data_IF_837435572629
#
_entry.id   IF_837435572629
#
_cell.length_a   1.000
_cell.length_b   1.000
_cell.length_c   1.000
_cell.angle_alpha   90.00
_cell.angle_beta   90.00
_cell.angle_gamma   90.00
#
_symmetry.space_group_name_H-M   'P 1'
#
loop_
_entity.id
_entity.type
_entity.pdbx_description
1 polymer ?
#
# COMPACT_ATOMS: atom_id res chain seq x y z
N UNK A 1 1.65 -6.32 11.35
CA UNK A 1 1.42 -4.97 10.42
C UNK A 1 0.76 -4.45 11.32
N UNK A 2 -0.61 -4.36 11.48
CA UNK A 2 -1.04 -3.09 12.06
C UNK A 2 -0.79 -2.64 13.95
N UNK A 3 -0.31 -4.23 14.32
CA UNK A 3 0.25 -4.18 15.55
C UNK A 3 1.93 -2.85 15.50
N UNK A 4 2.22 -3.23 14.46
CA UNK A 4 3.54 -2.54 14.50
C UNK A 4 3.68 -0.91 13.97
N UNK A 5 2.19 -0.69 12.93
CA UNK A 5 2.34 0.69 13.04
C UNK A 5 1.44 1.35 14.04
N UNK A 6 0.28 0.96 15.43
CA UNK A 6 0.09 1.22 16.46
C UNK A 6 1.96 1.38 17.13
N UNK A 7 2.58 0.49 17.52
CA UNK A 7 3.70 0.34 18.30
C UNK A 7 4.75 2.03 17.82
N UNK A 8 4.47 2.16 15.93
CA UNK A 8 5.74 3.16 15.63
C UNK A 8 4.57 4.83 15.69
N UNK A 9 3.60 4.56 16.59
CA UNK A 9 2.78 6.15 17.03
C UNK A 9 1.87 6.33 16.06
N UNK A 10 1.00 5.50 15.60
CA UNK A 10 0.20 5.69 14.01
C UNK A 10 -1.22 5.48 14.54
N UNK A 11 -2.14 6.66 14.81
CA UNK A 11 -3.37 6.06 14.80
C UNK A 11 -4.44 5.55 13.61
N UNK A 12 -5.11 4.16 13.43
CA UNK A 12 -6.11 3.50 12.75
C UNK A 12 -7.05 4.50 12.90
N UNK A 13 -7.34 5.46 11.43
CA UNK A 13 -8.38 6.00 11.70
C UNK A 13 -9.82 5.38 10.81
N UNK A 14 -9.41 4.04 9.62
CA UNK A 14 -9.92 3.09 9.49
C UNK A 14 -9.59 2.03 8.59
N UNK A 15 -9.97 0.68 8.75
CA UNK A 15 -9.52 -0.65 7.99
C UNK A 15 -10.40 -0.79 6.98
N UNK A 16 -9.93 -1.33 5.85
CA UNK A 16 -11.56 -1.66 5.32
C UNK A 16 -10.71 -3.19 4.46
N UNK A 17 -10.97 -4.44 4.64
CA UNK A 17 -10.77 -5.55 3.60
C UNK A 17 -11.30 -5.24 2.02
N UNK A 18 -10.48 -5.13 1.08
CA UNK A 18 -11.42 -4.96 -0.48
C UNK A 18 -10.57 -5.89 -1.18
N UNK A 19 -11.36 -6.42 -2.18
CA UNK A 19 -11.07 -6.92 -3.38
C UNK A 19 -11.30 -5.98 -4.59
N UNK A 20 -9.71 -5.24 -5.00
CA UNK A 20 -10.06 -4.77 -6.34
C UNK A 20 -10.18 -5.63 -7.67
N UNK A 21 -11.39 -4.62 -7.76
CA UNK A 21 -11.77 -5.25 -9.11
C UNK A 21 -10.67 -4.51 -10.25
N UNK A 22 -9.91 -5.33 -11.93
CA UNK A 22 -9.38 -4.62 -12.72
C UNK A 22 -8.95 -3.47 -12.76
N UNK A 23 -10.73 -2.64 -13.35
CA UNK A 23 -10.73 -1.32 -13.62
C UNK A 23 -10.42 -0.23 -12.39
N UNK A 24 -10.75 -0.61 -10.91
CA UNK A 24 -10.23 -0.02 -9.89
C UNK A 24 -8.33 0.08 -9.18
N UNK A 25 -8.26 -1.50 -10.21
CA UNK A 25 -6.66 -1.44 -9.97
C UNK A 25 -5.85 -0.45 -10.54
N UNK A 26 -6.64 -0.67 -11.94
CA UNK A 26 -5.66 0.04 -13.18
C UNK A 26 -6.21 1.59 -13.08
N UNK A 27 -7.13 1.92 -12.77
CA UNK A 27 -7.34 3.60 -12.34
C UNK A 27 -6.65 4.10 -11.12
N UNK A 28 -6.52 3.52 -10.13
CA UNK A 28 -5.60 4.12 -8.74
C UNK A 28 -3.89 3.56 -9.56
N UNK A 29 -3.61 2.65 -10.03
CA UNK A 29 -2.03 2.23 -10.71
C UNK A 29 -1.83 3.61 -12.35
N UNK A 30 -3.19 3.66 -12.78
CA UNK A 30 -2.73 4.76 -14.24
C UNK A 30 -1.54 5.77 -14.21
N UNK A 31 -0.55 6.23 -13.35
CA UNK A 31 0.71 7.07 -13.10
C UNK A 31 2.11 5.88 -13.73
N UNK A 32 1.27 4.58 -13.33
CA UNK A 32 2.29 3.56 -14.46
C UNK A 32 2.11 3.26 -15.61
N UNK A 33 1.16 3.29 -16.21
CA UNK A 33 0.63 2.59 -17.61
C UNK A 33 1.47 2.52 -18.52
N UNK A 34 2.30 3.16 -18.38
CA UNK A 34 3.76 3.23 -19.38
C UNK A 34 4.86 2.10 -19.11
N UNK A 35 4.61 1.96 -18.00
CA UNK A 35 5.52 1.22 -17.22
C UNK A 35 5.63 -0.47 -17.09
N UNK A 36 6.69 -1.13 -17.99
CA UNK A 36 6.70 -2.88 -18.52
C UNK A 36 5.90 -3.46 -17.72
N UNK A 37 6.46 -3.56 -16.26
CA UNK A 37 5.36 -3.76 -14.88
C UNK A 37 4.21 -3.92 -14.75
N UNK A 38 3.59 -2.89 -15.20
CA UNK A 38 2.08 -2.19 -15.31
C UNK A 38 1.26 -3.54 -15.12
N UNK A 39 1.48 -4.15 -16.19
CA UNK A 39 0.45 -5.16 -16.05
C UNK A 39 0.46 -6.14 -14.58
N UNK A 40 1.32 -6.48 -14.55
CA UNK A 40 1.98 -7.58 -13.95
C UNK A 40 1.59 -7.21 -12.35
N UNK A 41 1.23 -5.41 -12.26
CA UNK A 41 1.82 -4.81 -11.02
C UNK A 41 0.08 -5.24 -10.77
N UNK A 42 -0.36 -4.54 -11.49
CA UNK A 42 -2.35 -4.84 -11.41
C UNK A 42 -2.94 -5.91 -11.39
N UNK A 43 -2.28 -7.15 -12.00
CA UNK A 43 -2.43 -8.84 -11.64
C UNK A 43 -2.54 -9.10 -10.58
N UNK A 44 -1.00 -8.73 -10.04
CA UNK A 44 -1.03 -9.29 -8.87
C UNK A 44 -1.87 -7.74 -7.33
N UNK A 45 -2.27 -7.17 -7.65
CA UNK A 45 -3.09 -6.20 -6.84
C UNK A 45 -4.38 -6.99 -7.22
N UNK A 46 -4.59 -7.28 -7.64
CA UNK A 46 -6.24 -8.01 -8.20
C UNK A 46 -6.42 -9.33 -7.60
N UNK A 47 -4.85 -10.18 -7.54
CA UNK A 47 -5.05 -11.81 -7.20
C UNK A 47 -5.41 -12.14 -5.72
N UNK A 48 -5.56 -10.74 -4.47
CA UNK A 48 -6.78 -11.44 -4.15
C UNK A 48 -7.08 -10.33 -3.10
N UNK A 49 -7.87 -10.10 -1.69
CA UNK A 49 -8.15 -9.22 -1.09
C UNK A 49 -7.05 -9.11 -0.19
N UNK A 50 -7.35 -7.17 -0.14
CA UNK A 50 -6.12 -6.47 0.08
C UNK A 50 -6.73 -5.47 1.13
N UNK A 51 -5.86 -5.13 2.73
CA UNK A 51 -6.21 -4.25 3.33
C UNK A 51 -5.94 -2.68 3.22
N UNK A 52 -6.71 -1.87 3.08
CA UNK A 52 -6.73 -0.25 2.76
C UNK A 52 -6.49 -0.11 4.39
N UNK A 53 -5.68 0.65 4.44
CA UNK A 53 -5.99 1.54 5.74
C UNK A 53 -6.03 3.01 5.85
N UNK A 54 -6.31 3.94 6.60
CA UNK A 54 -6.02 4.97 6.92
C UNK A 54 -5.31 5.55 8.22
N UNK A 55 -4.07 6.09 7.88
CA UNK A 55 -3.85 6.08 9.19
C UNK A 55 -3.51 7.58 9.47
N UNK A 56 -3.21 7.98 10.75
CA UNK A 56 -3.20 9.17 11.33
C UNK A 56 -1.61 9.80 12.06
N UNK A 57 -0.85 10.41 12.30
CA UNK A 57 0.33 10.95 12.52
C UNK A 57 0.82 11.76 12.18
N UNK A 58 1.70 12.53 13.43
CA UNK A 58 2.54 13.81 13.04
C UNK A 58 3.87 13.21 12.11
N UNK A 59 4.06 14.30 11.03
CA UNK A 59 4.96 13.70 10.06
C UNK A 59 4.81 12.03 9.34
N UNK A 60 2.92 11.63 9.30
CA UNK A 60 3.07 10.29 9.09
C UNK A 60 3.33 9.97 7.72
N UNK A 61 3.56 10.68 6.52
CA UNK A 61 3.88 9.87 5.20
C UNK A 61 5.17 9.46 5.39
N UNK A 62 6.48 10.74 5.90
CA UNK A 62 7.84 10.12 6.04
C UNK A 62 8.22 9.12 6.98
N UNK A 63 7.34 8.85 8.02
CA UNK A 63 7.54 8.20 9.28
C UNK A 63 6.97 6.49 8.78
N UNK A 64 6.06 6.37 7.49
CA UNK A 64 5.50 5.30 7.16
C UNK A 64 6.54 5.06 6.00
N UNK A 65 7.29 5.36 5.44
CA UNK A 65 8.32 5.54 4.40
C UNK A 65 9.48 4.34 4.71
N UNK A 66 9.85 5.10 6.22
CA UNK A 66 11.11 4.85 6.93
C UNK A 66 10.72 3.43 7.73
N UNK A 67 9.10 3.11 8.18
CA UNK A 67 8.71 2.06 8.66
C UNK A 67 8.46 0.58 7.15
N UNK A 68 8.08 0.89 6.26
CA UNK A 68 8.14 0.31 5.26
C UNK A 68 9.66 -0.62 4.74
N UNK A 69 10.27 0.61 4.88
CA UNK A 69 12.05 0.14 4.17
C UNK A 69 12.31 0.48 2.86
N UNK A 70 13.40 -0.17 2.65
CA UNK A 70 13.55 0.20 1.60
C UNK A 70 12.49 -1.02 0.43
N UNK A 71 11.89 0.00 -0.50
CA UNK A 71 10.81 -0.70 -1.79
C UNK A 71 11.48 -1.86 -2.43
N UNK A 72 12.96 -2.45 -2.51
CA UNK A 72 13.64 -3.64 -2.37
C UNK A 72 13.89 -4.25 -1.38
N UNK A 73 13.16 -5.57 -1.26
CA UNK A 73 12.94 -6.65 0.60
C UNK A 73 13.61 -7.34 0.05
N UNK A 74 15.48 -7.29 -0.66
CA UNK A 74 16.68 -7.85 -0.95
C UNK A 74 17.73 -6.77 -0.34
N UNK A 75 17.08 -5.68 -0.03
CA UNK A 75 18.02 -4.41 0.12
C UNK A 75 17.74 -4.11 2.16
N UNK A 76 16.63 -4.01 2.40
CA UNK A 76 15.87 -4.65 3.64
C UNK A 76 16.86 -4.81 4.74
#
# INVERSE_FOLDING_TARGET
IIDRLEREGFTILGLKKVSLSQKQAEGFYAVHRERPFYRDLVKYMISGPVYVAALERSNAVAHLRKVMGATDPKKA
#
